data_IF_446863592936
#
_entry.id   IF_446863592936
#
_cell.length_a   1.000
_cell.length_b   1.000
_cell.length_c   1.000
_cell.angle_alpha   90.00
_cell.angle_beta   90.00
_cell.angle_gamma   90.00
#
_symmetry.space_group_name_H-M   'P 1'
#
loop_
_entity.id
_entity.type
_entity.pdbx_description
1 polymer ?
#
# COMPACT_ATOMS: atom_id res chain seq x y z
N UNK A 1 60.68 -16.80 2.80
CA UNK A 1 60.11 -16.40 1.66
C UNK A 1 58.84 -17.12 1.85
N UNK A 2 57.54 -16.70 1.93
CA UNK A 2 56.37 -15.70 2.05
C UNK A 2 56.04 -16.25 0.77
N UNK A 3 55.10 -17.00 0.23
CA UNK A 3 53.69 -16.91 0.43
C UNK A 3 52.94 -16.63 -0.97
N UNK A 4 52.93 -17.60 -1.62
CA UNK A 4 52.46 -17.90 -2.87
C UNK A 4 51.10 -18.84 -2.31
N UNK A 5 50.08 -18.69 -2.69
CA UNK A 5 49.08 -19.97 -2.62
C UNK A 5 47.90 -19.40 -1.46
N UNK A 6 46.94 -18.56 -1.79
CA UNK A 6 45.36 -18.93 -1.68
C UNK A 6 44.64 -17.50 -2.11
N UNK A 7 44.41 -17.19 -3.34
CA UNK A 7 43.51 -16.35 -3.69
C UNK A 7 42.96 -16.14 -4.94
N UNK A 8 42.60 -17.43 -5.21
CA UNK A 8 41.47 -17.96 -6.29
C UNK A 8 39.64 -18.25 -5.48
N UNK A 9 39.78 -18.27 -4.61
CA UNK A 9 38.16 -18.97 -4.33
C UNK A 9 37.95 -17.80 -2.86
N UNK A 10 37.90 -16.51 -3.36
CA UNK A 10 37.03 -15.92 -2.49
C UNK A 10 36.42 -14.30 -3.69
N UNK A 11 36.53 -14.89 -4.68
CA UNK A 11 35.81 -14.09 -6.00
C UNK A 11 34.65 -14.64 -6.34
N UNK A 12 34.21 -15.90 -6.09
CA UNK A 12 32.63 -16.43 -6.75
C UNK A 12 32.07 -16.15 -5.31
N UNK A 13 32.16 -16.00 -4.18
CA UNK A 13 31.03 -15.81 -3.15
C UNK A 13 30.59 -14.08 -2.94
N UNK A 14 31.11 -13.21 -3.53
CA UNK A 14 30.49 -12.08 -3.22
C UNK A 14 29.91 -11.74 -4.82
N UNK A 15 29.10 -12.12 -5.69
CA UNK A 15 28.12 -11.95 -6.30
C UNK A 15 26.57 -12.91 -6.24
N UNK A 16 26.51 -13.11 -4.77
CA UNK A 16 25.27 -13.41 -4.88
C UNK A 16 24.49 -13.35 -3.45
N UNK A 17 24.66 -12.05 -3.50
CA UNK A 17 24.52 -11.06 -2.75
C UNK A 17 23.03 -10.53 -2.66
N UNK A 18 23.45 -9.50 -4.24
CA UNK A 18 21.41 -9.82 -4.52
C UNK A 18 21.28 -11.19 -5.60
N UNK A 19 20.83 -12.28 -4.34
CA UNK A 19 19.54 -13.39 -5.03
C UNK A 19 18.93 -12.65 -6.13
N UNK A 20 19.07 -12.85 -7.58
CA UNK A 20 18.16 -12.44 -8.56
C UNK A 20 16.23 -12.15 -7.92
N UNK A 21 15.91 -11.11 -7.15
CA UNK A 21 13.95 -11.33 -6.89
C UNK A 21 14.25 -11.40 -8.52
N UNK A 22 13.26 -12.33 -8.71
CA UNK A 22 12.29 -12.40 -9.99
C UNK A 22 11.43 -11.15 -10.23
N UNK A 23 11.23 -9.95 -11.31
CA UNK A 23 10.48 -9.10 -10.86
C UNK A 23 9.38 -9.30 -11.15
N UNK A 24 9.02 -10.50 -11.79
CA UNK A 24 7.59 -11.21 -11.47
C UNK A 24 7.66 -12.50 -11.00
N UNK A 25 6.88 -13.12 -9.54
CA UNK A 25 6.96 -14.24 -8.87
C UNK A 25 6.17 -14.80 -8.45
N UNK A 26 5.62 -15.87 -8.90
CA UNK A 26 4.75 -16.91 -8.15
C UNK A 26 4.94 -18.00 -7.43
N UNK A 27 6.68 -17.95 -7.30
CA UNK A 27 6.53 -19.67 -6.28
C UNK A 27 5.58 -19.55 -5.40
N UNK A 28 4.94 -18.60 -4.60
CA UNK A 28 4.79 -18.72 -3.59
C UNK A 28 3.34 -19.41 -3.64
N UNK A 29 2.88 -19.02 -4.68
CA UNK A 29 1.48 -19.52 -5.24
C UNK A 29 1.96 -21.22 -5.43
N UNK A 30 2.80 -21.99 -5.64
CA UNK A 30 3.49 -23.04 -6.39
C UNK A 30 3.19 -23.70 -4.80
N UNK A 31 3.60 -22.85 -3.85
CA UNK A 31 3.94 -23.79 -2.56
C UNK A 31 2.87 -23.98 -2.16
N UNK A 32 1.38 -22.58 -2.54
CA UNK A 32 0.64 -22.84 -1.47
C UNK A 32 -0.34 -24.03 -2.00
N UNK A 33 -0.40 -24.73 -3.58
CA UNK A 33 -1.03 -25.73 -3.99
C UNK A 33 -0.53 -26.89 -3.51
N UNK A 34 0.88 -26.93 -3.62
CA UNK A 34 1.31 -28.26 -2.70
C UNK A 34 0.85 -28.58 -1.35
N UNK A 35 1.36 -27.40 -0.69
CA UNK A 35 0.26 -27.28 0.71
C UNK A 35 -1.33 -27.53 0.96
N UNK A 36 -2.15 -27.40 0.50
CA UNK A 36 -3.59 -27.59 0.09
C UNK A 36 -4.00 -28.80 -0.56
N UNK A 37 -3.15 -29.73 -1.16
CA UNK A 37 -3.67 -30.59 -1.54
C UNK A 37 -2.82 -31.73 -0.62
N UNK A 38 -2.38 -31.49 0.43
CA UNK A 38 -2.22 -32.13 1.75
C UNK A 38 -3.28 -31.76 2.79
N UNK A 39 -3.49 -30.62 2.85
CA UNK A 39 -4.59 -30.59 3.93
C UNK A 39 -6.12 -30.77 3.24
N UNK A 40 -6.20 -30.87 2.18
CA UNK A 40 -7.69 -31.31 1.26
C UNK A 40 -7.65 -33.06 1.77
N UNK A 41 -6.81 -33.56 2.40
CA UNK A 41 -6.44 -35.19 2.49
C UNK A 41 -7.03 -35.43 3.91
N UNK A 42 -6.99 -34.52 4.91
CA UNK A 42 -6.53 -34.41 6.16
C UNK A 42 -4.98 -34.49 6.46
N UNK A 43 -4.36 -34.23 5.78
CA UNK A 43 -2.59 -34.29 6.01
C UNK A 43 -1.92 -33.27 6.13
N UNK A 44 -1.34 -32.84 7.16
CA UNK A 44 -0.80 -32.26 7.65
C UNK A 44 0.44 -31.69 6.76
N UNK A 45 1.02 -30.88 6.46
CA UNK A 45 2.72 -30.35 6.04
C UNK A 45 3.53 -30.19 6.81
N UNK A 46 4.60 -30.85 6.10
CA UNK A 46 5.55 -30.19 7.56
C UNK A 46 5.81 -29.19 7.86
N UNK A 47 6.81 -28.81 8.36
CA UNK A 47 7.21 -27.40 9.06
C UNK A 47 8.19 -26.94 8.24
N UNK A 48 9.20 -27.71 7.09
CA UNK A 48 9.87 -27.36 6.27
C UNK A 48 8.94 -26.95 4.96
N UNK A 49 7.52 -27.32 4.65
CA UNK A 49 7.06 -26.98 3.57
C UNK A 49 6.38 -25.75 3.83
N UNK A 50 5.77 -25.44 5.36
CA UNK A 50 5.28 -24.26 5.57
C UNK A 50 6.43 -23.18 5.89
N UNK A 51 8.06 -23.67 5.99
CA UNK A 51 8.73 -22.66 6.05
C UNK A 51 9.13 -22.42 4.73
N UNK A 52 9.13 -23.27 3.83
CA UNK A 52 9.45 -22.90 2.07
C UNK A 52 8.40 -22.10 1.51
N UNK A 53 7.21 -22.39 1.89
CA UNK A 53 6.28 -21.18 1.71
C UNK A 53 6.60 -19.67 2.01
N UNK A 54 6.67 -19.34 3.61
CA UNK A 54 6.78 -18.60 3.99
C UNK A 54 8.15 -17.92 4.10
N UNK A 55 9.33 -18.64 3.18
CA UNK A 55 10.67 -17.94 2.84
C UNK A 55 10.24 -17.32 1.82
N UNK A 56 9.39 -17.25 0.68
CA UNK A 56 8.76 -17.20 -0.66
C UNK A 56 8.68 -15.43 -0.12
N UNK A 57 9.51 -14.42 -0.88
CA UNK A 57 9.38 -13.01 -1.01
C UNK A 57 8.17 -12.23 -0.19
N UNK A 58 7.09 -12.67 -1.07
CA UNK A 58 5.26 -12.40 -1.04
C UNK A 58 5.24 -12.83 0.12
N UNK A 59 5.25 -13.70 0.88
CA UNK A 59 4.89 -13.93 2.11
C UNK A 59 5.65 -13.37 3.13
N UNK A 60 6.78 -13.25 3.03
CA UNK A 60 7.72 -12.97 3.94
C UNK A 60 7.29 -11.49 4.30
N UNK A 61 7.25 -10.60 3.00
CA UNK A 61 6.83 -9.80 3.38
C UNK A 61 5.13 -9.24 4.17
N UNK A 62 5.14 -10.03 4.45
CA UNK A 62 3.30 -9.67 4.97
C UNK A 62 3.84 -10.03 6.20
N UNK A 63 4.66 -10.53 6.59
CA UNK A 63 4.73 -10.58 8.23
C UNK A 63 3.75 -11.74 9.33
N UNK A 64 3.13 -12.09 8.57
CA UNK A 64 1.98 -12.79 9.45
C UNK A 64 1.24 -14.08 8.87
N UNK A 65 2.69 -15.08 9.07
CA UNK A 65 2.78 -16.55 9.30
C UNK A 65 2.01 -17.29 9.98
N UNK A 66 1.52 -16.80 11.12
CA UNK A 66 0.86 -17.83 11.97
C UNK A 66 -0.53 -17.36 11.97
N UNK A 67 -1.10 -16.31 11.42
CA UNK A 67 -2.29 -16.06 10.96
C UNK A 67 -2.86 -17.09 9.56
N UNK A 68 -1.54 -16.28 8.58
CA UNK A 68 -2.35 -16.93 7.40
C UNK A 68 -1.65 -18.89 7.23
N UNK A 69 -1.01 -19.19 7.99
CA UNK A 69 -1.41 -20.37 8.14
C UNK A 69 -2.45 -20.81 8.85
N UNK A 70 -2.84 -20.56 10.09
CA UNK A 70 -4.02 -20.80 10.93
C UNK A 70 -5.69 -20.43 9.90
N UNK A 71 -5.60 -19.31 9.13
CA UNK A 71 -6.78 -19.84 8.06
C UNK A 71 -6.55 -20.41 6.83
N UNK A 72 -5.02 -20.91 6.47
CA UNK A 72 -5.19 -21.99 5.44
C UNK A 72 -5.77 -23.55 6.01
N UNK A 73 -5.15 -23.64 7.44
CA UNK A 73 -5.48 -24.75 7.66
C UNK A 73 -7.17 -24.77 8.29
N UNK A 74 -7.56 -23.81 8.84
CA UNK A 74 -9.33 -23.60 8.78
C UNK A 74 -10.04 -24.26 7.64
N UNK A 75 -9.44 -23.89 6.79
CA UNK A 75 -10.44 -23.79 5.42
C UNK A 75 -10.29 -25.15 5.17
N UNK A 76 -8.79 -25.70 4.75
CA UNK A 76 -8.39 -26.81 3.36
C UNK A 76 -8.75 -27.61 4.53
N UNK A 77 -8.44 -27.89 5.95
CA UNK A 77 -8.72 -28.87 6.64
C UNK A 77 -10.03 -29.51 6.49
N UNK A 78 -10.68 -30.91 6.15
CA UNK A 78 -12.04 -31.32 6.10
C UNK A 78 -12.31 -31.34 8.17
N UNK A 79 -11.40 -32.32 8.63
CA UNK A 79 -11.58 -32.17 10.18
C UNK A 79 -11.44 -30.55 10.84
N UNK A 80 -11.55 -29.87 10.36
CA UNK A 80 -12.03 -28.09 11.09
C UNK A 80 -13.01 -27.40 10.00
N UNK A 81 -13.83 -28.38 9.98
CA UNK A 81 -15.24 -28.10 9.24
C UNK A 81 -16.01 -27.22 10.15
N UNK A 82 -16.38 -27.65 11.39
CA UNK A 82 -17.00 -27.28 12.35
C UNK A 82 -16.61 -25.95 13.20
N UNK A 83 -14.94 -26.19 13.21
CA UNK A 83 -14.06 -24.77 13.83
C UNK A 83 -14.25 -23.81 13.14
N UNK A 84 -14.37 -23.68 11.66
CA UNK A 84 -14.61 -22.80 10.40
C UNK A 84 -15.84 -21.97 11.01
N UNK A 85 -16.99 -22.81 10.57
CA UNK A 85 -18.37 -22.62 11.11
C UNK A 85 -18.51 -21.58 12.24
N UNK A 86 -18.07 -22.26 13.15
CA UNK A 86 -18.01 -20.95 14.56
C UNK A 86 -17.21 -19.98 14.41
N UNK A 87 -16.12 -20.20 13.62
CA UNK A 87 -15.49 -18.36 13.43
C UNK A 87 -16.07 -17.95 12.48
N UNK A 88 -16.39 -18.27 11.40
CA UNK A 88 -17.35 -17.44 10.43
C UNK A 88 -18.80 -16.98 11.67
N UNK A 89 -19.19 -17.32 12.45
CA UNK A 89 -20.11 -16.71 12.84
C UNK A 89 -19.81 -15.73 14.25
N UNK A 90 -18.24 -15.72 14.42
CA UNK A 90 -17.80 -14.66 15.74
C UNK A 90 -16.66 -13.85 14.99
N UNK A 91 -16.39 -14.09 13.68
CA UNK A 91 -15.40 -13.27 13.76
C UNK A 91 -15.76 -12.04 12.90
N UNK A 92 -14.71 -11.20 13.02
CA UNK A 92 -15.13 -9.91 12.99
C UNK A 92 -14.58 -9.02 11.56
N UNK A 93 -15.30 -8.39 10.66
CA UNK A 93 -15.22 -8.07 9.12
C UNK A 93 -13.98 -8.41 8.75
N UNK A 94 -12.83 -8.00 9.18
CA UNK A 94 -11.75 -8.68 8.45
C UNK A 94 -11.73 -9.79 8.05
N UNK A 95 -11.24 -10.54 9.49
CA UNK A 95 -11.18 -12.00 9.05
C UNK A 95 -12.07 -13.25 8.52
N UNK A 96 -13.81 -12.37 8.72
CA UNK A 96 -14.59 -13.19 7.68
C UNK A 96 -14.65 -12.72 6.33
N UNK A 97 -14.09 -11.76 6.33
CA UNK A 97 -13.87 -11.34 4.83
C UNK A 97 -13.02 -12.55 4.30
N UNK A 98 -11.00 -12.64 5.22
CA UNK A 98 -10.33 -13.78 4.41
C UNK A 98 -10.79 -14.77 4.42
N UNK A 99 -11.62 -15.32 5.47
CA UNK A 99 -11.93 -16.97 5.42
C UNK A 99 -12.80 -17.10 4.26
N UNK A 100 -13.58 -16.30 4.00
CA UNK A 100 -14.86 -15.99 3.08
C UNK A 100 -13.94 -16.28 1.75
N UNK A 101 -12.82 -15.58 1.21
CA UNK A 101 -12.36 -15.31 0.43
C UNK A 101 -11.26 -16.97 0.06
N UNK A 102 -10.89 -17.21 1.51
CA UNK A 102 -9.58 -18.55 1.20
C UNK A 102 -10.89 -19.42 0.72
N UNK A 103 -12.37 -20.01 1.45
CA UNK A 103 -13.28 -20.78 1.10
C UNK A 103 -13.66 -20.59 -0.66
N UNK A 104 -13.56 -19.34 -0.99
CA UNK A 104 -13.87 -19.27 -2.68
C UNK A 104 -12.16 -19.52 -3.28
N UNK A 105 -11.12 -19.53 -2.55
CA UNK A 105 -9.91 -19.95 -3.32
C UNK A 105 -9.97 -21.64 -3.83
N UNK A 106 -10.61 -22.29 -2.10
CA UNK A 106 -10.95 -23.45 -2.37
C UNK A 106 -11.28 -24.19 -3.24
N UNK A 107 -12.62 -23.70 -3.54
CA UNK A 107 -14.08 -23.54 -4.59
C UNK A 107 -13.19 -23.63 -6.07
N UNK A 108 -12.58 -22.94 -6.23
CA UNK A 108 -11.94 -22.04 -7.64
C UNK A 108 -10.57 -22.70 -8.07
N UNK A 109 -9.74 -23.81 -7.49
CA UNK A 109 -8.36 -24.01 -7.67
C UNK A 109 -8.08 -24.03 -8.90
N UNK A 110 -8.79 -25.07 -9.97
CA UNK A 110 -8.96 -24.95 -10.86
C UNK A 110 -8.75 -23.76 -12.03
N UNK A 111 -10.19 -23.29 -12.05
CA UNK A 111 -9.72 -21.64 -12.31
C UNK A 111 -8.72 -21.00 -12.12
N UNK A 112 -8.40 -20.86 -10.74
CA UNK A 112 -7.44 -20.12 -10.22
C UNK A 112 -5.78 -20.13 -11.14
N UNK A 113 -5.57 -21.92 -10.95
CA UNK A 113 -4.55 -22.47 -11.42
C UNK A 113 -4.16 -22.42 -13.25
N UNK A 114 -5.12 -22.82 -13.66
CA UNK A 114 -5.39 -21.76 -14.96
C UNK A 114 -4.98 -20.33 -15.60
N UNK A 115 -5.57 -19.55 -14.52
CA UNK A 115 -5.19 -18.01 -14.36
C UNK A 115 -4.16 -18.08 -14.13
N UNK A 116 -3.19 -18.20 -13.40
CA UNK A 116 -1.41 -18.01 -12.87
C UNK A 116 -0.92 -19.02 -14.20
N UNK A 117 -1.08 -19.36 -15.33
CA UNK A 117 -0.73 -20.00 -16.73
C UNK A 117 -1.00 -19.18 -17.35
N UNK A 118 -2.16 -18.39 -17.38
CA UNK A 118 -2.76 -17.62 -18.82
C UNK A 118 -2.40 -16.24 -18.36
N UNK A 119 -2.42 -15.61 -17.09
CA UNK A 119 -1.84 -14.19 -17.10
C UNK A 119 -0.66 -13.28 -18.01
N UNK A 120 -0.33 -12.29 -19.00
CA UNK A 120 0.41 -11.83 -18.98
C UNK A 120 1.06 -10.92 -18.26
N UNK A 121 1.61 -11.12 -16.77
CA UNK A 121 1.42 -10.02 -16.18
C UNK A 121 2.83 -9.26 -16.71
N UNK A 122 3.97 -9.48 -17.02
CA UNK A 122 4.55 -8.26 -18.08
C UNK A 122 3.85 -7.17 -18.74
N UNK A 123 3.17 -7.92 -19.47
CA UNK A 123 2.26 -6.72 -20.50
C UNK A 123 1.47 -5.77 -19.25
N UNK A 124 0.53 -6.43 -18.41
CA UNK A 124 0.11 -5.35 -17.09
C UNK A 124 1.23 -4.41 -16.49
N UNK A 125 1.88 -4.87 -16.19
CA UNK A 125 3.25 -3.77 -15.46
C UNK A 125 3.42 -3.11 -16.80
N UNK A 126 3.89 -3.13 -18.08
CA UNK A 126 4.13 -2.13 -19.00
C UNK A 126 3.18 -1.21 -19.41
N UNK A 127 1.86 -1.38 -19.01
CA UNK A 127 0.69 -0.77 -18.92
C UNK A 127 0.57 0.17 -17.91
N UNK A 128 1.01 -0.30 -16.62
CA UNK A 128 0.86 0.07 -15.30
C UNK A 128 1.58 1.01 -15.23
N UNK A 129 3.15 0.85 -15.57
CA UNK A 129 3.99 1.98 -15.79
C UNK A 129 3.54 3.04 -16.50
N UNK A 130 2.82 2.94 -17.83
CA UNK A 130 2.21 4.16 -18.69
C UNK A 130 1.73 4.91 -18.12
N UNK A 131 1.06 4.06 -17.30
CA UNK A 131 -0.46 4.67 -16.30
C UNK A 131 -0.07 5.38 -14.95
N UNK A 132 1.17 4.81 -14.31
CA UNK A 132 1.60 5.47 -13.48
C UNK A 132 2.60 7.19 -13.32
N UNK A 133 3.30 6.99 -14.58
CA UNK A 133 4.20 7.98 -15.42
C UNK A 133 2.86 9.30 -15.12
N UNK A 134 2.02 9.33 -15.21
CA UNK A 134 1.48 10.23 -15.66
C UNK A 134 1.19 11.13 -14.52
N UNK A 135 1.65 10.56 -13.40
CA UNK A 135 1.35 11.57 -11.93
C UNK A 135 2.78 11.52 -11.73
N UNK A 136 3.81 11.28 -12.65
CA UNK A 136 5.30 11.61 -11.85
C UNK A 136 6.36 12.45 -12.63
N UNK A 137 7.21 12.74 -12.43
CA UNK A 137 8.00 13.60 -13.52
C UNK A 137 8.21 12.91 -14.59
N UNK A 138 8.20 13.60 -16.04
CA UNK A 138 8.58 13.00 -16.99
C UNK A 138 10.05 12.21 -17.06
N UNK A 139 9.91 10.91 -17.42
CA UNK A 139 10.96 9.91 -17.24
C UNK A 139 11.55 8.97 -16.53
N UNK A 140 10.15 9.30 -15.39
CA UNK A 140 10.55 8.70 -14.14
C UNK A 140 10.41 6.95 -14.41
N UNK A 141 9.68 6.68 -14.45
CA UNK A 141 9.71 5.11 -15.04
C UNK A 141 10.90 4.63 -16.32
N UNK A 142 11.06 5.09 -16.51
CA UNK A 142 12.05 4.88 -17.62
C UNK A 142 13.71 4.51 -17.24
N UNK A 143 13.57 5.85 -16.55
CA UNK A 143 15.22 5.87 -15.49
C UNK A 143 15.12 4.99 -14.05
N UNK A 144 13.88 4.31 -13.87
CA UNK A 144 14.41 3.81 -12.72
C UNK A 144 13.97 2.43 -12.90
N UNK A 145 14.37 1.41 -12.21
CA UNK A 145 13.67 -0.03 -12.28
C UNK A 145 12.21 -0.48 -11.86
N UNK A 146 11.40 -0.61 -12.33
CA UNK A 146 10.26 -1.42 -11.82
C UNK A 146 9.85 -2.23 -10.52
N UNK A 147 9.00 -1.86 -9.97
CA UNK A 147 8.81 -2.61 -8.66
C UNK A 147 8.53 -4.25 -8.75
N UNK A 148 9.24 -4.82 -7.93
CA UNK A 148 9.10 -6.39 -8.11
C UNK A 148 7.50 -6.72 -7.89
N UNK A 149 7.38 -7.61 -8.64
CA UNK A 149 5.97 -8.31 -8.51
C UNK A 149 5.50 -9.69 -7.59
N UNK A 150 4.83 -10.03 -6.49
CA UNK A 150 4.70 -11.02 -5.98
C UNK A 150 3.45 -11.80 -5.66
N UNK A 151 3.02 -12.75 -6.45
CA UNK A 151 2.13 -13.12 -6.06
C UNK A 151 1.74 -14.41 -5.15
N UNK A 152 0.87 -14.06 -4.02
CA UNK A 152 0.64 -14.89 -3.25
C UNK A 152 -1.27 -15.20 -2.89
N UNK A 153 -1.27 -16.25 -1.97
CA UNK A 153 -2.59 -16.21 -1.43
C UNK A 153 -2.90 -16.05 0.06
N UNK A 154 -3.96 -15.34 -0.29
CA UNK A 154 -4.16 -14.64 1.63
C UNK A 154 -5.44 -14.44 1.48
N UNK A 155 -5.69 -12.92 1.09
CA UNK A 155 -6.66 -12.22 1.50
C UNK A 155 -7.30 -10.94 0.22
N UNK A 156 -8.55 -10.87 -0.43
CA UNK A 156 -8.66 -10.05 -1.08
C UNK A 156 -8.19 -8.67 -1.83
N UNK A 157 -6.59 -8.62 -1.43
CA UNK A 157 -5.97 -7.44 -1.46
C UNK A 157 -4.71 -7.24 -2.21
N UNK A 158 -3.94 -6.00 -2.29
CA UNK A 158 -2.84 -6.29 -3.08
C UNK A 158 -2.29 -5.07 -2.01
N UNK A 159 -0.85 -4.92 -1.83
CA UNK A 159 -0.32 -4.03 -0.97
C UNK A 159 1.49 -4.23 -0.95
N UNK A 160 1.49 -2.92 -1.18
CA UNK A 160 3.08 -2.26 -1.06
C UNK A 160 4.18 -2.42 0.16
N UNK A 161 4.46 -3.50 0.19
CA UNK A 161 5.41 -3.89 1.22
C UNK A 161 6.82 -4.00 1.08
N UNK A 162 7.95 -3.49 1.84
CA UNK A 162 9.32 -4.26 2.31
C UNK A 162 10.03 -3.66 0.85
N UNK A 163 9.58 -2.87 -0.39
CA UNK A 163 9.91 -2.22 -1.67
C UNK A 163 8.87 -3.68 -2.58
N UNK A 164 8.55 -4.36 -2.46
CA UNK A 164 7.91 -5.29 -3.00
C UNK A 164 5.84 -4.79 -3.49
N UNK A 165 5.56 -5.32 -4.27
CA UNK A 165 4.10 -5.29 -4.82
C UNK A 165 3.18 -6.96 -4.88
N UNK A 166 2.73 -6.75 -3.57
CA UNK A 166 2.10 -7.85 -3.21
C UNK A 166 0.96 -8.46 -3.84
N UNK A 167 0.56 -9.09 -4.50
CA UNK A 167 -1.20 -9.71 -5.12
C UNK A 167 -1.66 -10.77 -4.57
N UNK A 168 -2.94 -10.83 -3.86
CA UNK A 168 -3.65 -12.11 -4.04
C UNK A 168 -3.94 -12.30 -4.90
N UNK A 169 -3.34 -13.66 -5.43
CA UNK A 169 -3.67 -14.39 -6.99
C UNK A 169 -5.36 -14.59 -7.39
N UNK A 170 -6.66 -14.42 -6.23
CA UNK A 170 -7.84 -14.64 -7.09
C UNK A 170 -8.33 -13.22 -7.18
N UNK A 171 -7.93 -12.66 -5.96
CA UNK A 171 -8.22 -11.39 -5.96
C UNK A 171 -7.96 -10.77 -7.98
N UNK A 172 -6.59 -10.43 -8.10
CA UNK A 172 -6.40 -10.47 -9.58
C UNK A 172 -6.93 -10.65 -10.13
N UNK A 173 -7.48 -12.05 -10.62
CA UNK A 173 -8.65 -12.58 -11.26
C UNK A 173 -10.09 -12.11 -11.38
N UNK A 174 -10.62 -12.00 -9.94
CA UNK A 174 -11.63 -11.33 -9.59
C UNK A 174 -11.24 -10.08 -10.04
N UNK A 175 -10.76 -8.93 -10.25
CA UNK A 175 -10.97 -7.33 -10.07
C UNK A 175 -10.87 -7.33 -11.98
N UNK A 176 -9.84 -8.38 -12.45
CA UNK A 176 -10.02 -8.32 -13.88
C UNK A 176 -8.87 -7.40 -14.54
N UNK A 177 -8.05 -7.67 -15.86
CA UNK A 177 -7.01 -6.83 -16.04
C UNK A 177 -7.17 -5.36 -16.22
N UNK A 178 -8.26 -4.92 -16.46
CA UNK A 178 -8.27 -3.25 -16.59
C UNK A 178 -8.48 -2.43 -14.98
N UNK A 179 -8.68 -3.34 -13.57
CA UNK A 179 -8.75 -2.85 -13.14
C UNK A 179 -7.46 -3.06 -12.05
N UNK A 180 -6.79 -4.30 -12.59
CA UNK A 180 -5.76 -4.60 -12.44
C UNK A 180 -4.12 -4.05 -12.92
N UNK A 181 -4.66 -3.19 -13.60
CA UNK A 181 -3.72 -2.35 -14.57
C UNK A 181 -3.64 -1.00 -13.34
N UNK A 182 -4.54 -0.25 -13.51
CA UNK A 182 -4.93 0.69 -12.32
C UNK A 182 -4.37 0.63 -11.03
N UNK A 183 -4.75 -0.39 -10.24
CA UNK A 183 -4.08 -0.94 -8.80
C UNK A 183 -2.56 -1.31 -8.65
N UNK A 184 -1.70 -1.79 -10.28
CA UNK A 184 -0.44 -1.79 -10.35
C UNK A 184 0.01 -0.32 -10.44
N UNK A 185 -0.84 0.23 -10.90
CA UNK A 185 -0.34 1.74 -11.19
C UNK A 185 0.14 2.55 -9.71
N UNK A 186 -1.45 2.59 -9.11
CA UNK A 186 -1.26 2.51 -8.19
C UNK A 186 0.18 2.67 -6.88
N UNK A 187 0.13 1.29 -6.98
CA UNK A 187 1.15 0.72 -6.20
C UNK A 187 2.77 0.71 -6.83
N UNK A 188 3.20 1.00 -8.04
CA UNK A 188 3.92 1.49 -8.95
C UNK A 188 4.37 3.21 -8.45
N UNK A 189 3.09 3.74 -8.73
CA UNK A 189 3.28 5.30 -8.05
C UNK A 189 4.17 5.53 -6.53
N UNK A 190 3.84 4.85 -5.79
CA UNK A 190 4.59 4.60 -4.45
C UNK A 190 6.19 4.46 -4.97
N UNK A 191 6.28 3.24 -5.58
CA UNK A 191 7.22 2.67 -5.92
C UNK A 191 8.24 3.72 -6.35
N UNK A 192 7.92 4.63 -7.08
CA UNK A 192 8.65 5.45 -7.92
C UNK A 192 8.81 6.95 -6.86
N UNK A 193 7.79 7.21 -6.23
CA UNK A 193 8.18 8.47 -5.31
C UNK A 193 9.55 8.47 -4.42
N UNK A 194 9.86 6.72 -4.73
CA UNK A 194 10.85 6.98 -3.66
C UNK A 194 12.39 7.16 -4.04
N UNK A 195 12.49 7.62 -5.93
CA UNK A 195 13.28 8.34 -7.12
C UNK A 195 13.22 9.44 -6.96
N UNK A 196 12.05 10.26 -6.84
CA UNK A 196 12.01 11.54 -6.88
C UNK A 196 13.00 12.29 -6.03
N UNK A 197 13.71 13.92 -6.55
CA UNK A 197 14.53 14.61 -5.46
C UNK A 197 13.66 14.94 -4.32
N UNK A 198 14.73 14.34 -3.34
CA UNK A 198 13.99 14.96 -2.03
C UNK A 198 14.29 16.45 -2.42
N UNK A 199 13.27 17.42 -1.23
CA UNK A 199 12.97 18.96 -1.41
C UNK A 199 13.20 18.78 0.62
N UNK A 200 12.96 18.23 1.24
CA UNK A 200 12.88 17.51 2.19
C UNK A 200 13.67 16.62 3.08
N UNK A 201 14.01 16.92 4.38
CA UNK A 201 14.90 15.25 5.33
C UNK A 201 13.12 14.88 5.93
N UNK A 202 12.85 13.89 5.88
CA UNK A 202 11.91 13.19 6.94
C UNK A 202 12.40 13.68 7.99
N UNK A 203 11.53 13.90 8.72
CA UNK A 203 12.08 13.40 10.64
C UNK A 203 12.83 12.06 10.82
N UNK A 204 13.25 12.19 12.08
CA UNK A 204 13.89 10.56 12.44
C UNK A 204 12.55 9.94 13.14
N UNK A 205 12.12 8.68 12.84
CA UNK A 205 10.68 7.89 13.72
C UNK A 205 11.02 8.55 15.35
N UNK A 206 12.34 8.62 15.83
CA UNK A 206 11.90 9.41 17.35
C UNK A 206 11.48 10.75 17.56
N UNK A 207 11.40 11.31 16.59
CA UNK A 207 11.35 13.15 16.44
C UNK A 207 9.96 13.20 17.03
N UNK A 208 9.63 14.44 17.71
CA UNK A 208 8.38 14.48 17.78
C UNK A 208 7.67 15.01 16.72
N UNK A 209 8.28 15.48 15.49
CA UNK A 209 7.44 15.48 14.32
C UNK A 209 7.04 14.81 13.47
N UNK A 210 7.63 13.67 13.74
CA UNK A 210 7.44 12.50 13.01
C UNK A 210 5.66 12.20 12.69
N UNK A 211 5.09 11.79 13.49
CA UNK A 211 3.49 11.51 13.20
C UNK A 211 2.64 12.24 12.37
N UNK A 212 3.02 13.56 12.63
CA UNK A 212 2.35 15.22 11.99
C UNK A 212 3.32 15.01 10.46
N UNK A 213 4.07 14.76 10.30
CA UNK A 213 5.00 14.87 9.03
C UNK A 213 4.30 13.63 8.55
N UNK A 214 4.34 12.55 8.53
CA UNK A 214 3.94 11.44 8.28
C UNK A 214 2.70 11.35 8.30
N UNK A 215 1.61 12.35 8.79
CA UNK A 215 0.19 12.18 8.68
C UNK A 215 0.19 13.47 7.26
N UNK A 216 0.97 14.53 7.27
CA UNK A 216 0.52 15.01 5.95
C UNK A 216 1.14 14.28 4.30
N UNK A 217 2.23 13.67 4.98
CA UNK A 217 3.14 12.64 3.53
C UNK A 217 2.23 11.78 3.32
N UNK A 218 1.37 10.75 3.94
CA UNK A 218 0.33 9.95 3.84
C UNK A 218 -0.88 10.34 2.85
N UNK A 219 -1.60 11.30 3.39
CA UNK A 219 -2.72 11.98 2.56
C UNK A 219 -2.16 12.86 1.20
N UNK A 220 -0.55 12.56 0.93
CA UNK A 220 -0.67 13.37 -0.40
C UNK A 220 -0.45 12.08 -1.21
N UNK A 221 0.66 11.02 -0.62
CA UNK A 221 1.21 9.97 -1.41
C UNK A 221 -0.21 9.19 -2.14
N UNK A 222 -1.00 8.67 -1.31
CA UNK A 222 -2.24 8.02 -0.98
C UNK A 222 -3.53 8.59 -2.41
N UNK A 223 -3.63 9.83 -1.81
CA UNK A 223 -4.41 10.86 -2.58
C UNK A 223 -4.03 11.11 -4.04
N UNK A 224 -2.83 11.22 -4.21
CA UNK A 224 -2.52 11.29 -5.53
C UNK A 224 -2.41 10.22 -6.27
N UNK A 225 -1.75 9.06 -5.64
CA UNK A 225 -1.42 7.38 -5.78
C UNK A 225 -3.43 7.08 -6.56
N UNK A 226 -4.69 7.30 -5.58
CA UNK A 226 -5.71 6.96 -5.79
C UNK A 226 -6.32 7.55 -6.79
N UNK A 227 -5.79 8.83 -7.69
CA UNK A 227 -6.22 9.31 -9.23
C UNK A 227 -6.94 8.11 -10.01
N UNK A 228 -5.43 7.25 -9.60
CA UNK A 228 -5.08 6.36 -10.74
C UNK A 228 -6.12 5.51 -10.67
N UNK A 229 -6.98 4.69 -9.84
CA UNK A 229 -7.34 3.67 -9.16
C UNK A 229 -8.81 3.76 -8.91
N UNK A 230 -8.96 4.38 -7.91
CA UNK A 230 -9.85 4.50 -6.55
C UNK A 230 -11.28 4.56 -6.95
N UNK A 231 -11.27 5.86 -7.99
CA UNK A 231 -12.89 5.41 -8.93
C UNK A 231 -13.51 4.63 -9.64
N UNK A 232 -12.81 3.60 -10.52
CA UNK A 232 -13.33 2.50 -10.72
C UNK A 232 -12.90 1.07 -9.99
N UNK A 233 -12.12 1.23 -8.82
CA UNK A 233 -11.88 0.80 -7.63
C UNK A 233 -13.35 0.42 -6.55
N UNK A 234 -13.88 1.57 -6.36
CA UNK A 234 -15.11 2.06 -5.62
C UNK A 234 -16.39 1.74 -6.18
N UNK A 235 -16.41 1.44 -7.49
CA UNK A 235 -17.43 2.02 -8.26
C UNK A 235 -17.64 -0.14 -8.20
N UNK A 236 -16.00 -0.77 -8.45
CA UNK A 236 -15.99 -2.38 -8.53
C UNK A 236 -16.91 -2.83 -7.04
N UNK A 237 -16.43 -2.34 -5.95
CA UNK A 237 -16.71 -2.72 -4.35
C UNK A 237 -17.67 -2.28 -4.64
N UNK A 238 -19.20 -1.26 -5.37
CA UNK A 238 -19.95 -1.10 -4.78
C UNK A 238 -20.88 -2.27 -5.59
N UNK A 239 -20.44 -2.84 -6.39
CA UNK A 239 -21.36 -3.78 -6.84
C UNK A 239 -21.55 -5.39 -6.28
N UNK A 240 -20.57 -5.15 -4.83
CA UNK A 240 -21.08 -6.00 -3.48
C UNK A 240 -21.49 -5.07 -2.48
N UNK A 241 -22.78 -4.65 -2.93
CA UNK A 241 -23.63 -3.76 -1.90
C UNK A 241 -23.77 -3.92 -0.83
N UNK A 242 -22.78 -4.51 -0.01
CA UNK A 242 -22.32 -4.71 1.62
C UNK A 242 -21.54 -4.55 1.90
N UNK A 243 -20.59 -4.01 0.89
CA UNK A 243 -18.61 -3.91 1.68
C UNK A 243 -18.37 -2.71 2.84
N UNK A 244 -18.59 -3.05 4.10
CA UNK A 244 -18.22 -2.33 4.58
C UNK A 244 -16.98 -1.01 4.51
N UNK A 245 -15.96 -1.35 3.74
CA UNK A 245 -15.11 -0.62 3.32
C UNK A 245 -15.77 0.56 2.22
N UNK A 246 -16.98 0.52 1.45
CA UNK A 246 -17.49 1.55 0.94
C UNK A 246 -18.07 2.80 1.38
N UNK A 247 -18.95 2.09 2.81
CA UNK A 247 -19.72 2.88 3.73
C UNK A 247 -18.42 3.76 4.60
N UNK A 248 -17.03 2.87 4.91
CA UNK A 248 -16.40 3.84 5.39
C UNK A 248 -15.34 4.83 4.53
N UNK A 249 -15.35 4.27 3.31
CA UNK A 249 -15.06 5.79 2.01
C UNK A 249 -15.94 6.79 2.13
N UNK A 250 -16.94 6.22 1.87
CA UNK A 250 -18.14 7.31 1.45
C UNK A 250 -18.10 8.17 2.80
N UNK A 251 -18.20 7.56 3.70
CA UNK A 251 -18.27 8.25 5.15
C UNK A 251 -17.13 9.32 5.66
N UNK A 252 -16.33 8.94 5.28
CA UNK A 252 -14.64 9.24 5.82
C UNK A 252 -14.88 10.61 4.82
N UNK A 253 -15.41 10.73 3.32
CA UNK A 253 -15.22 11.69 2.19
C UNK A 253 -16.13 12.69 2.87
N UNK A 254 -17.30 12.31 3.18
CA UNK A 254 -18.35 13.33 3.52
C UNK A 254 -17.77 14.36 4.82
N UNK A 255 -16.88 13.57 6.16
CA UNK A 255 -16.83 14.47 7.20
C UNK A 255 -15.41 15.10 6.45
N UNK A 256 -14.68 15.29 5.30
CA UNK A 256 -13.97 15.96 4.90
C UNK A 256 -13.65 17.41 5.85
N UNK A 257 -14.30 18.02 5.49
CA UNK A 257 -14.14 19.40 6.23
C UNK A 257 -14.19 19.56 7.71
N UNK A 258 -14.76 18.53 8.63
CA UNK A 258 -14.91 18.56 9.55
C UNK A 258 -13.69 17.91 10.58
N UNK A 259 -13.17 17.11 9.50
CA UNK A 259 -11.46 16.48 9.44
C UNK A 259 -10.32 17.25 9.34
N UNK A 260 -10.88 18.14 8.44
CA UNK A 260 -9.81 19.43 8.06
C UNK A 260 -9.64 20.21 8.80
N UNK A 261 -10.75 21.14 9.66
CA UNK A 261 -11.06 21.85 10.93
C UNK A 261 -10.60 21.40 12.05
N UNK A 262 -10.34 20.00 12.89
CA UNK A 262 -9.56 18.93 13.78
C UNK A 262 -8.20 18.70 13.69
N UNK A 263 -8.00 18.86 11.93
CA UNK A 263 -6.41 18.97 11.93
C UNK A 263 -6.13 20.50 12.05
N UNK A 264 -6.80 21.48 11.74
CA UNK A 264 -6.32 22.90 11.28
C UNK A 264 -5.58 23.32 13.03
N UNK A 265 -7.35 22.71 13.86
CA UNK A 265 -6.81 22.81 15.26
C UNK A 265 -5.43 22.47 16.00
N UNK A 266 -5.23 21.30 15.62
CA UNK A 266 -4.11 20.76 16.37
C UNK A 266 -3.00 21.23 15.77
N UNK A 267 -2.77 21.32 14.59
CA UNK A 267 -1.36 22.72 14.01
C UNK A 267 -1.30 23.43 14.20
N UNK A 268 -3.24 24.49 14.84
CA UNK A 268 -2.73 26.11 15.19
C UNK A 268 -2.26 25.62 16.69
N UNK A 269 -2.54 24.82 17.16
CA UNK A 269 -2.35 24.37 18.79
C UNK A 269 -0.51 24.14 19.09
N UNK A 270 0.20 23.17 17.91
CA UNK A 270 1.41 23.14 17.38
C UNK A 270 1.88 24.20 17.24
N UNK A 271 1.47 25.24 17.05
CA UNK A 271 1.84 26.13 16.54
C UNK A 271 2.67 27.13 17.30
N UNK A 272 2.11 27.68 18.83
CA UNK A 272 2.25 27.85 19.75
C UNK A 272 3.15 26.89 20.72
N UNK A 273 2.78 25.78 21.37
CA UNK A 273 3.03 25.08 21.45
C UNK A 273 3.57 23.33 21.33
N UNK A 274 4.60 22.96 21.82
CA UNK A 274 4.89 21.49 21.39
C UNK A 274 5.19 20.82 21.85
N UNK A 275 4.50 20.92 23.16
CA UNK A 275 4.46 19.94 24.23
C UNK A 275 3.23 19.17 23.60
N UNK A 276 3.49 17.50 23.90
CA UNK A 276 2.45 16.74 23.24
C UNK A 276 2.28 16.74 22.04
N UNK A 277 2.90 17.23 21.47
CA UNK A 277 3.39 16.95 19.80
C UNK A 277 3.31 15.71 19.17
N UNK A 278 4.14 14.75 19.83
CA UNK A 278 3.78 13.27 19.08
C UNK A 278 2.90 12.57 19.41
N UNK A 279 1.71 12.37 20.62
CA UNK A 279 0.94 12.02 20.81
C UNK A 279 -0.39 12.78 20.28
N UNK A 280 -0.54 13.96 19.27
CA UNK A 280 -1.16 14.87 18.87
C UNK A 280 -1.15 14.27 17.31
N UNK A 281 0.44 14.05 17.20
CA UNK A 281 0.08 13.63 15.54
C UNK A 281 -0.34 12.54 15.57
N UNK A 282 -0.04 11.09 16.68
CA UNK A 282 -0.52 10.23 16.30
C UNK A 282 -1.93 9.88 16.45
N UNK A 283 -2.90 11.39 17.44
CA UNK A 283 -4.26 11.59 17.21
C UNK A 283 -4.53 11.83 15.43
N UNK A 284 -3.76 12.59 15.19
CA UNK A 284 -3.93 12.90 13.60
C UNK A 284 -4.16 11.98 12.12
N UNK A 285 -3.33 11.20 12.43
CA UNK A 285 -2.89 10.01 11.75
C UNK A 285 -4.28 8.82 11.89
N UNK A 286 -4.64 8.56 13.08
CA UNK A 286 -5.59 8.31 13.70
C UNK A 286 -7.66 8.37 13.31
N UNK A 287 -7.08 9.86 13.17
CA UNK A 287 -8.32 10.41 12.52
C UNK A 287 -8.73 10.38 11.19
N UNK A 288 -7.65 9.56 10.22
CA UNK A 288 -7.91 9.66 8.93
C UNK A 288 -8.23 8.36 8.72
N UNK A 289 -9.49 7.51 8.48
CA UNK A 289 -9.20 5.94 7.92
C UNK A 289 -8.63 5.32 7.03
N UNK A 290 -8.25 4.39 6.57
CA UNK A 290 -7.72 3.67 5.80
C UNK A 290 -6.54 4.06 4.96
N UNK A 291 -6.01 4.09 6.05
CA UNK A 291 -4.68 4.73 5.68
C UNK A 291 -4.46 6.00 4.66
N UNK A 292 -5.58 7.25 5.59
CA UNK A 292 -5.59 8.17 4.51
C UNK A 292 -6.12 8.31 3.15
N UNK A 293 -6.12 6.95 2.85
CA UNK A 293 -6.92 7.23 0.85
C UNK A 293 -8.36 8.22 1.27
N UNK A 294 -9.13 8.04 1.58
CA UNK A 294 -10.39 8.81 1.53
C UNK A 294 -10.34 10.27 1.22
N UNK A 295 -9.39 10.93 2.53
CA UNK A 295 -9.42 12.38 2.44
C UNK A 295 -8.71 12.89 1.45
N UNK A 296 -7.43 11.92 1.65
CA UNK A 296 -5.89 12.38 0.46
C UNK A 296 -6.69 12.18 -0.86
N UNK A 297 -7.46 11.33 -1.06
CA UNK A 297 -8.00 11.16 -2.52
C UNK A 297 -8.91 12.48 -2.64
N UNK A 298 -9.61 13.42 -1.70
CA UNK A 298 -10.41 14.06 -2.11
C UNK A 298 -9.52 15.48 -2.17
N UNK A 299 -8.56 15.38 -1.34
CA UNK A 299 -7.63 16.66 -1.45
C UNK A 299 -7.30 16.86 -3.24
N UNK A 300 -6.64 15.43 -3.34
CA UNK A 300 -5.95 15.32 -4.99
C UNK A 300 -6.90 15.64 -6.16
N UNK A 301 -8.15 15.37 -5.74
CA UNK A 301 -9.15 15.52 -6.92
C UNK A 301 -9.41 17.06 -6.72
N UNK A 302 -9.40 17.97 -5.97
CA UNK A 302 -9.77 19.10 -5.40
C UNK A 302 -9.05 19.96 -5.79
N UNK A 303 -7.35 19.45 -5.95
CA UNK A 303 -6.38 20.02 -6.59
C UNK A 303 -6.44 20.17 -7.90
N UNK A 304 -6.82 18.92 -8.78
CA UNK A 304 -7.10 18.25 -9.79
C UNK A 304 -7.28 19.43 -10.49
N UNK A 305 -8.82 19.73 -9.89
CA UNK A 305 -10.02 20.71 -10.33
C UNK A 305 -9.97 21.43 -10.85
N UNK A 306 -8.90 22.46 -10.19
CA UNK A 306 -8.25 23.50 -10.45
C UNK A 306 -7.40 24.02 -10.63
N UNK A 307 -6.20 23.45 -10.64
CA UNK A 307 -4.88 23.95 -10.79
C UNK A 307 -4.12 22.95 -11.84
N UNK A 308 -4.66 21.19 -12.10
CA UNK A 308 -4.35 20.42 -12.96
C UNK A 308 -3.34 19.40 -12.62
N UNK A 309 -3.03 18.77 -13.42
CA UNK A 309 -1.97 17.41 -12.86
C UNK A 309 -0.50 17.93 -12.85
N UNK A 310 -0.54 18.41 -13.94
CA UNK A 310 0.89 19.35 -13.84
C UNK A 310 1.43 20.28 -12.51
N UNK A 311 0.22 20.68 -11.30
CA UNK A 311 0.38 21.16 -10.52
C UNK A 311 0.72 20.17 -9.58
N UNK A 312 -0.08 19.13 -9.09
CA UNK A 312 0.39 17.69 -8.60
C UNK A 312 1.64 17.44 -8.89
N UNK A 313 2.01 17.65 -10.11
CA UNK A 313 3.51 16.56 -10.11
C UNK A 313 4.49 17.81 -9.68
N UNK A 314 4.29 18.71 -9.50
CA UNK A 314 5.37 19.34 -9.04
C UNK A 314 5.53 19.56 -7.26
N UNK A 315 4.48 19.03 -6.83
CA UNK A 315 4.35 18.91 -5.33
C UNK A 315 4.83 17.08 -4.65
N UNK A 316 5.53 16.67 -5.61
CA UNK A 316 5.57 14.95 -5.11
C UNK A 316 7.09 15.32 -4.38
N UNK A 317 6.65 14.49 -3.31
CA UNK A 317 7.42 14.60 -2.29
C UNK A 317 8.10 15.55 -1.46
N UNK A 318 6.70 16.79 -1.67
CA UNK A 318 6.95 18.05 -0.55
C UNK A 318 5.30 17.55 -0.33
N UNK A 319 5.04 17.16 1.01
CA UNK A 319 3.58 17.33 1.69
C UNK A 319 3.42 18.43 2.12
N UNK A 320 4.23 19.70 2.49
CA UNK A 320 3.78 20.96 2.71
C UNK A 320 3.19 22.12 1.38
N UNK A 321 4.15 21.75 -0.04
CA UNK A 321 3.34 22.20 -1.02
C UNK A 321 1.94 21.35 -1.31
N UNK A 322 1.93 20.26 -1.73
CA UNK A 322 0.35 19.79 -1.51
C UNK A 322 -0.67 20.17 -0.79
N UNK A 323 -0.06 20.33 0.61
CA UNK A 323 -1.23 21.16 1.36
C UNK A 323 -1.12 22.47 1.18
N UNK A 324 -0.54 23.50 0.39
CA UNK A 324 -1.07 24.89 0.34
C UNK A 324 -0.89 25.06 -1.02
N UNK A 325 -1.32 24.01 -1.88
CA UNK A 325 -2.19 23.76 -3.68
C UNK A 325 -3.53 23.35 -3.03
N UNK A 326 -3.68 22.37 -1.70
CA UNK A 326 -5.23 22.24 -1.32
C UNK A 326 -5.97 23.23 -0.67
N UNK A 327 -5.12 24.14 0.42
CA UNK A 327 -5.64 25.42 0.29
C UNK A 327 -6.09 26.55 -0.49
N UNK A 328 -5.56 26.30 -1.38
CA UNK A 328 -5.65 27.34 -2.25
C UNK A 328 -6.83 27.03 -3.27
N UNK A 329 -6.61 25.79 -3.48
CA UNK A 329 -8.01 25.32 -3.66
C UNK A 329 -9.52 25.30 -3.15
N UNK A 330 -9.63 25.02 -1.96
CA UNK A 330 -10.52 25.03 -0.99
C UNK A 330 -10.79 26.61 -0.98
N UNK A 331 -9.97 27.87 -1.06
CA UNK A 331 -10.22 29.33 -1.03
C UNK A 331 -10.72 29.23 -2.74
N UNK A 332 -10.87 28.28 -3.17
CA UNK A 332 -11.96 28.80 -4.37
C UNK A 332 -13.53 27.91 -4.59
N UNK A 333 -13.68 27.12 -3.29
CA UNK A 333 -15.11 26.40 -3.30
C UNK A 333 -15.75 27.13 -1.94
N UNK A 334 -16.90 27.14 -2.29
CA UNK A 334 -17.86 27.63 -1.22
C UNK A 334 -18.03 26.79 -0.45
N UNK A 335 -18.49 25.72 -0.09
CA UNK A 335 -18.64 25.00 0.88
C UNK A 335 -17.73 24.19 1.56
N UNK A 336 -16.42 24.57 1.16
CA UNK A 336 -14.68 23.90 1.47
C UNK A 336 -14.20 24.63 2.99
N UNK A 337 -13.89 23.95 3.50
CA UNK A 337 -12.96 24.27 5.19
C UNK A 337 -11.49 24.64 4.86
N UNK A 338 -11.67 25.82 5.01
CA UNK A 338 -10.03 26.42 4.28
C UNK A 338 -8.99 26.55 5.79
N UNK A 339 -8.18 25.45 5.68
CA UNK A 339 -6.87 25.56 6.55
C UNK A 339 -6.50 26.99 6.98
N UNK A 340 -6.21 27.58 8.49
CA UNK A 340 -6.03 28.58 9.21
C UNK A 340 -4.41 28.92 8.74
N UNK A 341 -4.17 30.51 8.96
CA UNK A 341 -2.57 30.90 8.09
C UNK A 341 -2.16 30.44 9.61
N UNK A 342 -2.57 30.48 10.56
CA UNK A 342 -1.93 29.81 11.85
C UNK A 342 -1.48 28.78 11.69
N UNK A 343 -1.95 27.39 10.24
CA UNK A 343 -1.58 26.39 10.19
C UNK A 343 -0.38 26.51 8.98
N UNK A 344 -1.07 27.31 8.56
CA UNK A 344 0.05 27.43 7.13
C UNK A 344 1.60 28.11 7.55
N UNK A 345 1.45 28.84 8.80
CA UNK A 345 2.51 29.22 9.24
C UNK A 345 3.52 27.91 10.22
N UNK A 346 2.68 27.13 10.79
CA UNK A 346 3.15 25.94 11.33
C UNK A 346 4.15 25.09 9.92
N UNK A 347 3.32 24.97 8.96
CA UNK A 347 3.69 24.19 8.28
C UNK A 347 4.81 24.59 7.20
N UNK A 348 5.05 26.12 6.85
CA UNK A 348 5.83 26.63 6.22
C UNK A 348 7.39 26.44 7.34
N UNK A 349 7.04 26.28 8.83
CA UNK A 349 8.27 26.48 9.64
C UNK A 349 9.01 25.06 10.11
N UNK A 350 7.82 24.44 9.30
CA UNK A 350 8.23 22.99 9.51
C UNK A 350 9.14 22.30 8.52
N UNK A 351 8.61 22.65 7.93
CA UNK A 351 9.39 22.62 5.89
C UNK A 351 10.59 23.35 5.76
N UNK A 352 11.14 24.24 6.32
CA UNK A 352 11.85 25.25 6.77
C UNK A 352 12.58 24.39 7.73
N UNK A 353 13.11 23.69 8.60
CA UNK A 353 13.65 23.18 9.60
C UNK A 353 13.74 21.79 8.69
N UNK A 354 12.91 21.18 8.36
CA UNK A 354 13.15 19.79 7.86
C UNK A 354 14.07 19.85 6.12
N UNK A 355 14.27 20.82 5.54
CA UNK A 355 15.08 21.37 4.41
C UNK A 355 16.33 21.97 4.83
N UNK A 356 16.15 22.77 6.10
CA UNK A 356 17.64 23.15 6.61
C UNK A 356 18.65 21.66 6.62
N UNK A 357 18.27 20.82 7.58
CA UNK A 357 18.97 19.61 7.53
C UNK A 357 20.15 18.81 7.07
N UNK A 358 20.09 19.68 5.44
CA UNK A 358 21.11 18.88 4.58
C UNK A 358 22.40 19.22 4.80
N UNK A 359 22.82 19.95 5.63
CA UNK A 359 24.37 20.53 6.57
C UNK A 359 25.27 19.54 7.44
#
# INVERSE_FOLDING_TARGET
MKRIFTLTILLFYLANGYANSKLIDMSAVDYFWNIVAKLEKDIQPSEEEWKAMFKCTGYKALRNDEDIRYNIELVFLPSKKENLEVSLKKAGYWWKRDLLHLIKVKEQQEELKKFQQDINVEKILEKSLKLAETYLPKGTTQKNPPPPIQFVIFSPDARAMGGNIIFDLKFTKDIGEALLIKTLAHEAHHHYCNFLPKTINPPSEKSPYDPIYSTLRQLQIEGVADLLDKKEYITYQKKDTASSFVKMWDEARLQQSQKMKTLDSMLTQMSVDTTGMYETGMKAFRMFPINCHPNGNYMAELILKHYGKRAIIKTMNNPFAFFRLYHDACAIEEEEYIPSTSTMMFLERLEKMLAQNDK
#
